data_IF_500207990331
#
_entry.id   IF_500207990331
#
_cell.length_a   1.000
_cell.length_b   1.000
_cell.length_c   1.000
_cell.angle_alpha   90.00
_cell.angle_beta   90.00
_cell.angle_gamma   90.00
#
_symmetry.space_group_name_H-M   'P 1'
#
loop_
_entity.id
_entity.type
_entity.pdbx_description
1 polymer ?
#
# COMPACT_ATOMS: atom_id res chain seq x y z
N UNK A 1 9.63 32.70 -3.91
CA UNK A 1 9.86 31.36 -4.38
C UNK A 1 8.31 30.40 -3.99
N UNK A 2 8.60 29.60 -4.76
CA UNK A 2 7.58 27.99 -4.57
C UNK A 2 8.05 27.38 -3.21
N UNK A 3 7.51 27.03 -2.46
CA UNK A 3 8.19 26.52 -1.13
C UNK A 3 8.49 24.97 -1.57
N UNK A 4 9.63 24.31 -1.97
CA UNK A 4 9.65 23.11 -2.42
C UNK A 4 9.39 22.24 -1.34
N UNK A 5 8.18 21.42 -1.52
CA UNK A 5 7.66 20.77 -0.45
C UNK A 5 8.86 19.58 -0.17
N UNK A 6 9.50 19.12 0.86
CA UNK A 6 10.46 18.15 0.98
C UNK A 6 9.87 17.13 0.47
N UNK A 7 10.42 15.83 -0.10
CA UNK A 7 10.05 14.68 -0.85
C UNK A 7 9.68 13.63 0.41
N UNK A 8 8.50 12.87 0.34
CA UNK A 8 8.20 11.99 1.24
C UNK A 8 9.58 11.06 1.83
N UNK A 9 9.87 10.94 3.19
CA UNK A 9 10.85 10.14 3.56
C UNK A 9 10.37 8.19 3.09
N UNK A 10 11.47 7.67 3.28
CA UNK A 10 11.56 6.21 3.09
C UNK A 10 11.02 5.82 4.43
N UNK A 11 9.69 5.27 4.68
CA UNK A 11 9.32 4.47 6.08
C UNK A 11 9.27 3.17 6.02
N UNK A 12 9.02 2.66 4.99
CA UNK A 12 9.48 0.71 4.95
C UNK A 12 10.74 0.51 4.36
N UNK A 13 11.38 -0.98 4.59
CA UNK A 13 12.28 -1.52 4.18
C UNK A 13 12.04 -2.80 3.43
N UNK A 14 12.60 -3.47 2.75
CA UNK A 14 12.89 -5.23 2.96
C UNK A 14 12.49 -5.68 3.92
N UNK A 15 11.88 -6.33 3.90
CA UNK A 15 11.32 -7.55 5.06
C UNK A 15 10.37 -7.19 5.96
N UNK A 16 9.40 -5.49 6.09
CA UNK A 16 9.15 -5.37 6.51
C UNK A 16 7.31 -5.76 6.62
N UNK A 17 6.63 -6.69 7.51
CA UNK A 17 5.07 -6.47 7.38
C UNK A 17 4.50 -5.34 7.11
N UNK A 18 3.61 -5.11 6.48
CA UNK A 18 2.36 -4.37 6.18
C UNK A 18 1.53 -4.48 5.75
N UNK A 19 0.54 -3.79 6.38
CA UNK A 19 -1.10 -3.68 5.78
C UNK A 19 -1.11 -3.15 4.61
N UNK A 20 -1.42 -3.36 2.93
CA UNK A 20 -1.39 -3.09 2.23
C UNK A 20 -3.13 -2.45 1.76
N UNK A 21 -3.75 -1.67 1.28
CA UNK A 21 -4.80 -1.89 0.33
C UNK A 21 -4.85 -1.75 -0.98
N UNK A 22 -5.37 -2.88 -1.39
CA UNK A 22 -5.48 -3.07 -2.96
C UNK A 22 -7.03 -2.54 -3.07
N UNK A 23 -7.24 -2.02 -4.50
CA UNK A 23 -8.43 -0.96 -4.75
C UNK A 23 -9.16 -1.66 -4.40
N UNK A 24 -10.86 -2.78 -4.96
CA UNK A 24 -11.68 -3.41 -4.04
C UNK A 24 -11.27 -4.35 -3.40
N UNK A 25 -9.82 -4.76 -3.29
CA UNK A 25 -9.75 -6.37 -2.20
C UNK A 25 -9.39 -5.52 -0.39
N UNK A 26 -9.95 -6.20 0.53
CA UNK A 26 -10.02 -6.04 1.93
C UNK A 26 -8.31 -5.40 2.10
N UNK A 27 -7.91 -5.14 3.17
CA UNK A 27 -6.33 -4.94 3.39
C UNK A 27 -6.03 -6.07 3.56
N UNK A 28 -4.92 -6.33 2.91
CA UNK A 28 -4.29 -8.11 3.06
C UNK A 28 -2.86 -7.90 3.70
N UNK A 29 -1.86 -8.90 4.26
CA UNK A 29 -1.20 -8.42 4.36
C UNK A 29 -0.07 -9.14 3.50
N UNK A 30 1.56 -8.27 3.85
CA UNK A 30 2.51 -8.30 2.61
C UNK A 30 3.34 -8.37 3.12
N UNK A 31 4.37 -8.32 2.23
CA UNK A 31 6.02 -7.82 3.15
C UNK A 31 6.53 -6.86 1.84
N UNK A 32 7.19 -6.25 2.82
CA UNK A 32 8.19 -5.50 1.61
C UNK A 32 9.08 -6.02 0.43
N UNK A 33 9.45 -6.07 -0.38
CA UNK A 33 10.30 -7.34 -1.66
C UNK A 33 10.64 -5.71 -2.25
N UNK A 34 11.73 -6.23 -3.23
CA UNK A 34 12.35 -5.59 -3.81
C UNK A 34 12.10 -6.44 -5.04
N UNK A 35 11.79 -5.14 -6.02
CA UNK A 35 11.17 -5.39 -7.75
C UNK A 35 12.83 -6.31 -8.14
N UNK A 36 12.16 -6.84 -9.61
CA UNK A 36 13.04 -7.22 -10.54
C UNK A 36 14.49 -6.47 -10.76
N UNK A 37 14.16 -4.96 -10.76
CA UNK A 37 14.93 -3.94 -10.35
C UNK A 37 16.20 -3.84 -9.35
N UNK A 38 15.64 -4.39 -8.28
CA UNK A 38 16.38 -4.40 -7.33
C UNK A 38 16.37 -3.18 -5.98
N UNK A 39 15.05 -2.72 -6.30
CA UNK A 39 14.07 -1.91 -5.26
C UNK A 39 13.12 -1.41 -4.64
N UNK A 40 12.41 -1.71 -3.74
CA UNK A 40 11.61 -1.87 -3.02
C UNK A 40 10.49 -0.31 -2.78
N UNK A 41 11.25 0.49 -3.38
CA UNK A 41 11.00 2.18 -3.03
C UNK A 41 11.06 3.00 -4.43
N UNK A 42 10.03 3.53 -4.59
CA UNK A 42 10.44 4.54 -5.34
C UNK A 42 9.44 5.55 -5.44
N UNK A 43 9.76 7.03 -5.92
CA UNK A 43 8.81 8.10 -6.39
C UNK A 43 8.11 7.59 -7.73
N UNK A 44 6.62 7.77 -7.63
CA UNK A 44 6.14 7.80 -8.84
C UNK A 44 6.75 9.01 -9.58
N UNK A 45 6.54 8.06 -10.83
CA UNK A 45 6.85 9.09 -12.10
C UNK A 45 6.10 10.94 -11.84
N UNK A 46 6.55 11.39 -12.20
CA UNK A 46 7.22 13.30 -12.01
C UNK A 46 5.77 13.64 -12.18
N UNK A 47 5.28 14.21 -10.72
CA UNK A 47 3.82 14.47 -10.06
C UNK A 47 4.32 15.67 -9.46
N UNK A 48 3.06 16.70 -9.72
CA UNK A 48 2.98 17.79 -8.96
C UNK A 48 3.01 17.08 -7.57
N UNK A 49 2.21 16.20 -7.45
CA UNK A 49 2.12 15.52 -5.84
C UNK A 49 3.22 14.61 -5.98
N UNK A 50 3.80 15.05 -4.96
CA UNK A 50 5.68 13.65 -4.94
C UNK A 50 4.36 12.60 -4.15
N UNK A 51 4.32 11.02 -4.87
CA UNK A 51 4.16 10.18 -4.09
C UNK A 51 4.98 8.75 -4.20
N UNK A 52 5.36 8.48 -2.73
CA UNK A 52 6.27 7.68 -2.63
C UNK A 52 4.99 6.22 -3.01
N UNK A 53 5.77 5.36 -3.57
CA UNK A 53 5.29 3.98 -3.93
C UNK A 53 6.51 2.84 -3.35
N UNK A 54 5.92 1.72 -2.66
CA UNK A 54 6.52 0.40 -2.22
C UNK A 54 5.90 -1.20 -3.11
N UNK A 55 6.81 -1.26 -3.34
CA UNK A 55 7.12 -2.73 -3.76
C UNK A 55 6.79 -4.02 -3.13
N UNK A 56 5.37 -4.69 -2.64
CA UNK A 56 5.10 -5.23 -2.29
C UNK A 56 4.83 -6.84 -2.55
N UNK A 57 4.68 -7.87 -1.66
CA UNK A 57 4.50 -9.13 -2.07
C UNK A 57 3.28 -9.79 -1.13
N UNK A 58 1.96 -10.12 -1.62
CA UNK A 58 1.08 -10.90 -0.43
C UNK A 58 1.19 -12.12 0.19
N UNK A 59 0.83 -12.25 1.25
CA UNK A 59 1.24 -13.29 2.11
C UNK A 59 -0.06 -14.58 1.69
N UNK A 60 0.15 -15.26 1.52
CA UNK A 60 -1.04 -16.35 1.59
C UNK A 60 -0.73 -17.65 0.42
N UNK A 61 -1.69 -17.84 -0.30
CA UNK A 61 -1.09 -19.09 -0.93
C UNK A 61 -1.00 -18.75 -2.41
N UNK A 62 -1.78 -17.42 -2.58
CA UNK A 62 -1.39 -16.99 -3.87
C UNK A 62 -0.33 -15.96 -3.94
N UNK A 63 1.03 -15.83 -4.35
CA UNK A 63 1.79 -14.45 -4.47
C UNK A 63 1.53 -13.30 -5.57
N UNK A 64 1.18 -12.44 -5.42
CA UNK A 64 0.69 -11.61 -6.48
C UNK A 64 1.22 -10.47 -5.61
N UNK A 65 2.68 -10.07 -6.67
CA UNK A 65 3.28 -8.46 -6.22
C UNK A 65 3.46 -7.44 -6.63
N UNK A 66 3.19 -5.84 -5.93
CA UNK A 66 2.68 -5.15 -6.86
C UNK A 66 3.06 -3.83 -6.28
N UNK A 67 3.55 -2.29 -6.99
CA UNK A 67 3.91 -0.67 -6.56
C UNK A 67 2.49 -0.47 -5.99
N UNK A 68 2.60 -0.22 -4.62
CA UNK A 68 1.32 0.55 -3.70
C UNK A 68 1.80 1.78 -2.76
N UNK A 69 0.96 2.75 -3.36
CA UNK A 69 1.58 4.19 -2.67
C UNK A 69 1.66 3.97 -1.49
N UNK A 70 2.34 4.69 -0.54
CA UNK A 70 2.78 4.98 0.80
C UNK A 70 1.41 5.44 1.39
N UNK A 71 0.07 5.97 0.75
CA UNK A 71 -0.80 6.05 1.59
C UNK A 71 -2.00 5.31 1.81
N UNK A 72 -1.46 4.09 1.51
CA UNK A 72 -2.38 2.69 1.25
C UNK A 72 -1.50 1.34 1.74
N UNK A 73 -0.51 2.15 2.53
CA UNK A 73 0.07 1.04 3.46
C UNK A 73 0.72 1.69 4.95
N UNK A 74 -0.37 0.51 5.94
CA UNK A 74 0.19 0.53 6.99
C UNK A 74 1.08 -0.21 8.03
N UNK A 75 1.76 0.05 9.09
CA UNK A 75 2.31 -1.10 9.88
C UNK A 75 1.51 -2.27 9.75
N UNK A 76 1.89 -3.42 9.77
CA UNK A 76 1.66 -5.09 10.42
C UNK A 76 1.76 -5.43 11.78
N UNK A 77 0.65 -5.03 13.06
CA UNK A 77 1.37 -5.74 14.43
C UNK A 77 0.59 -6.94 14.08
N UNK A 78 -0.40 -7.42 14.03
CA UNK A 78 -1.03 -8.61 13.57
C UNK A 78 -2.59 -8.82 13.26
N UNK A 79 -3.04 -9.82 12.87
CA UNK A 79 -4.45 -9.87 12.19
C UNK A 79 -5.41 -9.12 12.97
N UNK A 80 -5.31 -9.01 14.57
CA UNK A 80 -6.46 -8.55 15.41
C UNK A 80 -6.57 -7.33 14.79
N UNK A 81 -5.93 -6.26 14.17
CA UNK A 81 -6.19 -5.00 13.61
C UNK A 81 -6.87 -4.71 12.88
N UNK A 82 -7.14 -5.90 11.66
CA UNK A 82 -8.09 -6.11 10.72
C UNK A 82 -9.20 -5.15 10.62
N UNK A 83 -10.06 -5.66 11.65
CA UNK A 83 -11.36 -4.73 11.91
C UNK A 83 -11.34 -3.15 12.40
N UNK A 84 -10.14 -2.58 12.30
CA UNK A 84 -9.87 -0.77 12.88
C UNK A 84 -9.01 -0.67 11.82
N UNK A 85 -8.51 -1.13 10.67
CA UNK A 85 -8.24 -0.72 9.57
C UNK A 85 -8.99 0.40 8.62
N UNK A 86 -8.45 1.34 8.49
CA UNK A 86 -9.10 2.35 8.03
C UNK A 86 -10.05 2.55 6.72
N UNK A 87 -10.94 2.99 6.07
CA UNK A 87 -11.89 2.60 5.06
C UNK A 87 -11.21 3.60 4.21
N UNK A 88 -9.96 3.30 2.85
CA UNK A 88 -9.28 4.18 2.21
C UNK A 88 -10.36 3.87 0.65
N UNK A 89 -11.30 5.26 0.54
CA UNK A 89 -11.99 5.43 -0.73
C UNK A 89 -12.51 4.43 -1.12
N UNK A 90 -14.08 4.68 -1.00
CA UNK A 90 -15.25 3.48 -1.64
C UNK A 90 -14.60 4.14 -3.02
N UNK A 91 -14.65 3.14 -4.23
CA UNK A 91 -14.71 3.33 -5.41
C UNK A 91 -15.96 2.61 -6.25
N UNK A 92 -16.43 2.59 -7.45
CA UNK A 92 -17.28 2.32 -7.54
C UNK A 92 -18.49 1.02 -6.90
N UNK A 93 -18.26 -0.14 -7.20
CA UNK A 93 -19.59 -0.84 -6.67
C UNK A 93 -19.08 -1.07 -4.72
N UNK A 94 -18.16 -0.85 -4.40
CA UNK A 94 -17.30 -0.88 -3.19
C UNK A 94 -18.29 -0.07 -2.37
N UNK A 95 -18.99 0.93 -2.70
CA UNK A 95 -20.38 2.07 -2.31
C UNK A 95 -21.43 1.50 -2.13
N UNK A 96 -21.73 0.17 -2.40
CA UNK A 96 -22.92 -0.10 -2.29
C UNK A 96 -22.65 -0.74 -0.99
N UNK A 97 -24.08 -0.55 -0.01
CA UNK A 97 -24.37 -1.06 1.37
C UNK A 97 -23.78 -2.79 2.01
N UNK A 98 -24.45 -3.46 0.63
CA UNK A 98 -24.06 -4.70 0.56
C UNK A 98 -22.90 -5.37 0.33
N UNK A 99 -21.69 -4.74 -0.05
CA UNK A 99 -20.57 -4.87 -0.54
C UNK A 99 -19.54 -5.90 0.37
N UNK A 100 -19.62 -7.31 0.25
CA UNK A 100 -18.68 -8.39 0.82
C UNK A 100 -17.66 -8.22 0.42
N UNK A 101 -16.03 -8.05 1.04
CA UNK A 101 -15.21 -9.36 0.33
C UNK A 101 -15.13 -10.64 -0.11
N UNK A 102 -15.45 -10.95 -1.32
CA UNK A 102 -16.00 -12.74 -1.48
C UNK A 102 -15.10 -12.84 -1.99
#
# INVERSE_FOLDING_TARGET
>A
SPKKRPLPAVKYVKGDLVWAKFNRRPWWPCHICDSDQGTHTKMKAPSPRPCRVYFLETIGEMLESAWVPESAILPFKGGHEFKDLPVLRRRGKQKEKDYKYT
#
